data_IF_692723251316
#
_entry.id   IF_692723251316
#
_cell.length_a   1.000
_cell.length_b   1.000
_cell.length_c   1.000
_cell.angle_alpha   90.00
_cell.angle_beta   90.00
_cell.angle_gamma   90.00
#
_symmetry.space_group_name_H-M   'P 1'
#
loop_
_entity.id
_entity.type
_entity.pdbx_description
1 polymer ?
#
# COMPACT_ATOMS: atom_id res chain seq x y z
N UNK A 1 15.83 -12.53 13.56
CA UNK A 1 15.52 -10.95 13.36
C UNK A 1 13.42 -11.49 12.96
N UNK A 2 12.55 -11.40 13.17
CA UNK A 2 11.30 -11.53 12.41
C UNK A 2 10.70 -10.17 11.56
N UNK A 3 9.70 -10.43 10.18
CA UNK A 3 9.47 -9.76 9.53
C UNK A 3 9.17 -8.43 10.05
N UNK A 4 8.48 -8.34 11.14
CA UNK A 4 7.49 -6.92 11.92
C UNK A 4 8.76 -6.49 12.55
N UNK A 5 9.76 -7.22 13.18
CA UNK A 5 11.10 -6.59 13.72
C UNK A 5 11.54 -5.80 12.53
N UNK A 6 11.94 -6.36 11.75
CA UNK A 6 12.73 -5.70 10.24
C UNK A 6 12.39 -4.79 10.51
N UNK A 7 10.57 -4.88 9.68
CA UNK A 7 10.16 -3.54 9.18
C UNK A 7 10.19 -2.05 10.54
N UNK A 8 9.75 -2.41 11.74
CA UNK A 8 10.07 -2.03 12.85
C UNK A 8 11.41 -1.30 12.97
N UNK A 9 12.34 -1.62 12.65
CA UNK A 9 13.89 -1.37 13.23
C UNK A 9 14.61 -0.47 12.15
N UNK A 10 13.98 -1.02 10.62
CA UNK A 10 14.54 -0.43 9.65
C UNK A 10 13.88 1.01 8.82
N UNK A 11 12.37 0.77 9.17
CA UNK A 11 11.59 1.50 8.58
C UNK A 11 10.64 2.56 9.37
N UNK A 12 9.65 1.57 10.31
CA UNK A 12 8.67 2.35 10.89
C UNK A 12 9.07 3.40 11.91
N UNK A 13 10.21 2.80 13.02
CA UNK A 13 10.84 3.55 14.17
C UNK A 13 11.51 4.38 13.34
N UNK A 14 12.37 4.63 12.24
CA UNK A 14 12.98 5.38 11.88
C UNK A 14 12.80 6.63 11.16
N UNK A 15 10.91 6.34 10.53
CA UNK A 15 10.12 7.44 9.75
C UNK A 15 9.27 7.57 10.71
N UNK A 16 9.16 7.74 12.17
CA UNK A 16 8.35 7.94 12.81
C UNK A 16 6.73 7.40 12.83
N UNK A 17 6.81 6.47 12.43
CA UNK A 17 5.55 5.68 12.14
C UNK A 17 5.07 4.69 13.57
N UNK A 18 4.71 5.34 13.96
CA UNK A 18 4.78 5.06 16.14
C UNK A 18 3.63 4.24 15.78
N UNK A 19 2.71 4.12 15.24
CA UNK A 19 1.38 3.86 15.01
C UNK A 19 1.27 2.55 14.36
N UNK A 20 2.50 1.92 13.54
CA UNK A 20 2.37 1.30 12.44
C UNK A 20 3.01 -0.30 12.84
N UNK A 21 1.89 -1.19 12.71
CA UNK A 21 2.33 -2.08 13.35
C UNK A 21 1.61 -3.48 12.82
N UNK A 22 1.64 -4.81 12.90
CA UNK A 22 1.25 -6.03 12.42
C UNK A 22 0.06 -6.34 13.62
N UNK A 23 0.63 -5.98 14.51
CA UNK A 23 0.24 -6.68 16.42
C UNK A 23 0.17 -4.93 16.94
N UNK A 24 -0.71 -4.84 16.92
CA UNK A 24 -1.98 -3.63 17.57
C UNK A 24 -1.76 -3.82 19.10
N UNK A 25 -1.82 -2.45 19.91
CA UNK A 25 -1.73 -2.49 21.37
C UNK A 25 -3.15 -2.37 21.90
N UNK A 26 -3.73 -2.84 22.94
CA UNK A 26 -5.08 -2.63 23.18
C UNK A 26 -5.43 -1.16 22.90
N UNK A 27 -4.94 -0.11 23.34
CA UNK A 27 -5.14 0.94 23.18
C UNK A 27 -5.14 1.25 21.57
N UNK A 28 -4.52 0.83 20.55
CA UNK A 28 -4.59 1.08 19.37
C UNK A 28 -5.89 0.22 18.44
N UNK A 29 -6.17 -0.93 19.01
CA UNK A 29 -7.25 -1.35 19.46
C UNK A 29 -8.83 -0.83 19.18
N UNK A 30 -8.67 -0.13 20.51
CA UNK A 30 -9.87 0.79 20.98
C UNK A 30 -10.13 1.90 20.36
N UNK A 31 -9.38 2.42 19.23
CA UNK A 31 -9.51 3.79 18.27
C UNK A 31 -9.49 3.17 16.71
N UNK A 32 -9.77 1.70 16.64
CA UNK A 32 -9.50 0.91 15.04
C UNK A 32 -11.34 1.81 14.62
N UNK A 33 -10.84 2.23 13.18
CA UNK A 33 -12.18 2.92 12.51
C UNK A 33 -12.77 1.69 11.61
N UNK A 34 -14.29 1.79 11.88
CA UNK A 34 -15.26 0.61 11.60
C UNK A 34 -15.24 0.32 10.41
N UNK A 35 -14.70 -0.75 9.80
CA UNK A 35 -15.40 -1.35 8.45
C UNK A 35 -16.39 -1.50 8.02
N UNK A 36 -16.82 -1.33 6.43
CA UNK A 36 -17.99 -1.44 5.90
C UNK A 36 -18.04 -2.11 4.67
N UNK A 37 -19.15 -3.22 4.94
CA UNK A 37 -19.30 -3.82 3.84
C UNK A 37 -20.30 -3.58 2.75
N UNK A 38 -20.55 -4.01 1.48
CA UNK A 38 -21.68 -3.79 0.84
C UNK A 38 -22.99 -5.39 1.26
N UNK A 39 -23.56 -5.31 1.77
CA UNK A 39 -24.66 -6.12 1.90
C UNK A 39 -25.56 -6.69 0.16
N UNK A 40 -24.97 -7.51 -0.17
CA UNK A 40 -25.64 -8.27 -1.14
C UNK A 40 -26.61 -8.46 -1.83
N UNK A 41 -27.54 -8.43 -0.75
CA UNK A 41 -29.32 -8.49 -0.74
C UNK A 41 -29.80 -7.01 -0.38
N UNK A 42 -29.35 -6.54 0.04
CA UNK A 42 -29.99 -5.01 0.70
C UNK A 42 -29.55 -3.67 -0.19
N UNK A 43 -27.75 -4.54 -0.27
CA UNK A 43 -27.29 -3.53 -1.18
C UNK A 43 -26.92 -2.39 -0.31
N UNK A 44 -27.09 -2.20 1.40
CA UNK A 44 -26.56 -1.48 1.93
C UNK A 44 -25.59 -1.45 2.72
N UNK A 45 -24.44 -0.39 2.91
CA UNK A 45 -23.27 -0.69 3.70
C UNK A 45 -23.95 -1.23 5.15
N UNK A 46 -22.88 -2.31 5.70
CA UNK A 46 -23.25 -2.47 7.07
C UNK A 46 -21.75 -2.77 7.90
N UNK A 47 -22.07 -2.53 9.01
CA UNK A 47 -20.37 -2.73 9.71
C UNK A 47 -19.74 -4.28 9.64
N UNK A 48 -18.71 -4.34 9.50
CA UNK A 48 -17.95 -5.81 9.62
C UNK A 48 -16.66 -5.37 10.57
N UNK A 49 -16.66 -6.95 11.44
CA UNK A 49 -15.34 -6.49 12.52
C UNK A 49 -14.36 -6.50 11.60
N UNK A 50 -12.94 -6.88 12.27
CA UNK A 50 -12.11 -6.92 11.92
C UNK A 50 -11.87 -8.14 11.55
N UNK A 51 -10.75 -8.14 10.67
CA UNK A 51 -10.72 -10.04 9.82
C UNK A 51 -9.60 -10.34 11.55
N UNK A 52 -9.91 -11.70 11.72
CA UNK A 52 -9.48 -12.84 12.92
C UNK A 52 -7.98 -12.82 12.58
N UNK A 53 -7.42 -13.08 11.25
CA UNK A 53 -6.14 -13.42 10.93
C UNK A 53 -5.11 -12.33 11.20
N UNK A 54 -5.58 -10.79 11.32
CA UNK A 54 -4.68 -10.01 11.06
C UNK A 54 -4.72 -9.17 13.02
N UNK A 55 -3.41 -8.95 13.29
CA UNK A 55 -3.07 -8.81 14.91
C UNK A 55 -2.96 -9.73 16.22
N UNK A 56 -3.39 -11.09 16.08
CA UNK A 56 -3.04 -11.73 16.70
C UNK A 56 -1.56 -12.62 16.41
N UNK A 57 -0.75 -12.13 17.57
CA UNK A 57 0.77 -12.66 18.03
C UNK A 57 0.73 -13.86 17.60
N UNK A 58 0.17 -15.12 17.45
CA UNK A 58 0.23 -16.86 17.51
C UNK A 58 0.00 -17.12 15.71
N UNK A 59 0.16 -15.87 15.05
CA UNK A 59 0.38 -15.67 13.55
C UNK A 59 1.32 -14.66 12.75
N UNK A 60 2.60 -15.48 11.92
CA UNK A 60 3.11 -14.78 11.45
C UNK A 60 2.93 -13.78 10.74
N UNK A 61 3.77 -12.25 10.65
CA UNK A 61 3.40 -11.17 10.08
C UNK A 61 3.33 -11.15 8.07
N UNK A 62 2.32 -11.18 7.54
CA UNK A 62 1.96 -11.44 6.25
C UNK A 62 2.43 -10.25 5.55
N UNK A 63 3.16 -10.45 4.66
CA UNK A 63 3.73 -9.30 3.61
C UNK A 63 3.24 -8.69 2.90
N UNK A 64 1.60 -9.26 2.59
CA UNK A 64 0.45 -8.69 1.33
C UNK A 64 -0.30 -8.30 2.16
N UNK A 65 -0.69 -8.27 3.30
CA UNK A 65 -2.04 -7.70 4.31
C UNK A 65 -1.87 -7.81 5.57
N UNK A 66 -2.48 -7.25 6.34
CA UNK A 66 -2.63 -6.94 7.63
C UNK A 66 -1.63 -6.09 8.59
N UNK A 67 -1.17 -5.15 7.81
CA UNK A 67 -1.01 -4.01 8.39
C UNK A 67 -1.66 -3.00 8.85
N UNK A 68 -1.85 -2.51 10.40
CA UNK A 68 -2.71 -1.55 11.11
C UNK A 68 -1.71 -0.11 11.10
N UNK A 69 -2.24 0.90 10.76
CA UNK A 69 -1.44 2.22 10.44
C UNK A 69 -2.61 3.31 10.94
N UNK A 70 -1.75 4.38 10.74
CA UNK A 70 -2.69 5.67 10.39
C UNK A 70 -2.32 6.29 9.44
N UNK A 71 -3.42 7.75 9.12
CA UNK A 71 -3.01 8.59 7.75
C UNK A 71 -1.97 9.72 8.24
N UNK A 72 -1.12 9.78 9.53
CA UNK A 72 0.04 10.64 9.65
C UNK A 72 1.22 9.82 9.39
N UNK A 73 0.88 8.41 9.64
CA UNK A 73 2.11 7.45 9.85
C UNK A 73 2.00 7.08 7.83
N UNK A 74 1.17 6.78 7.44
CA UNK A 74 1.19 6.64 6.14
C UNK A 74 1.63 7.73 5.16
N UNK A 75 1.51 9.18 5.66
CA UNK A 75 2.00 10.31 4.89
C UNK A 75 3.44 10.10 5.16
N UNK A 76 3.90 9.93 5.87
CA UNK A 76 5.95 9.94 5.84
C UNK A 76 5.87 9.14 5.32
N UNK A 77 5.73 7.48 5.22
CA UNK A 77 6.08 6.48 4.25
C UNK A 77 5.52 7.32 2.78
N UNK A 78 4.46 7.75 2.01
CA UNK A 78 3.92 8.60 0.71
C UNK A 78 4.87 9.66 0.59
N UNK A 79 5.59 10.78 1.77
CA UNK A 79 6.29 11.37 1.56
C UNK A 79 7.79 11.03 1.07
N UNK A 80 8.29 9.59 2.19
CA UNK A 80 9.66 9.10 1.62
C UNK A 80 9.68 8.30 0.05
N UNK A 81 8.60 8.59 -0.33
CA UNK A 81 8.35 7.67 -1.75
C UNK A 81 8.76 8.64 -2.59
N UNK A 82 7.35 10.00 -2.78
CA UNK A 82 7.60 11.46 -3.14
C UNK A 82 9.53 11.83 -3.19
N UNK A 83 9.63 12.19 -2.08
CA UNK A 83 11.13 12.70 -1.98
C UNK A 83 12.29 11.37 -2.44
N UNK A 84 12.05 10.48 -3.16
CA UNK A 84 12.94 9.64 -3.85
C UNK A 84 13.79 8.59 -3.02
N UNK A 85 13.08 7.97 -1.73
CA UNK A 85 13.80 7.61 -0.58
C UNK A 85 13.94 8.53 0.43
N UNK A 86 14.19 9.81 0.43
CA UNK A 86 14.39 10.90 1.26
C UNK A 86 12.82 11.04 2.15
N UNK A 87 13.25 11.48 3.69
CA UNK A 87 12.33 12.57 3.97
C UNK A 87 12.60 13.21 5.25
N UNK A 88 12.29 13.74 5.41
CA UNK A 88 12.97 14.51 6.99
C UNK A 88 14.15 14.73 6.90
N UNK A 89 15.16 14.71 5.11
CA UNK A 89 16.37 14.81 5.56
C UNK A 89 17.33 13.44 5.71
N UNK A 90 16.08 12.72 5.74
CA UNK A 90 17.07 10.82 6.16
C UNK A 90 16.74 10.44 4.93
N UNK A 91 17.86 10.03 4.44
CA UNK A 91 17.28 8.54 2.89
C UNK A 91 16.78 7.07 3.87
N UNK A 92 16.31 6.51 3.36
CA UNK A 92 15.25 5.84 4.25
C UNK A 92 15.73 4.19 2.49
N UNK A 93 15.38 4.49 1.40
CA UNK A 93 16.05 4.10 0.06
C UNK A 93 16.81 4.77 -0.68
N UNK A 94 17.76 4.05 -1.26
CA UNK A 94 18.28 4.66 -2.99
C UNK A 94 17.61 5.15 -3.77
N UNK A 95 18.00 6.27 -4.80
CA UNK A 95 16.94 7.19 -5.74
C UNK A 95 16.99 5.75 -6.38
N UNK A 96 17.62 4.99 -6.86
CA UNK A 96 17.66 3.42 -7.71
C UNK A 96 16.39 2.40 -7.21
N UNK A 97 16.67 2.24 -5.89
CA UNK A 97 15.65 1.15 -5.51
C UNK A 97 14.00 1.83 -5.24
N UNK A 98 14.01 3.29 -5.41
CA UNK A 98 12.76 3.97 -5.63
C UNK A 98 12.16 4.07 -7.46
N UNK A 99 13.49 3.87 -8.13
CA UNK A 99 13.52 3.68 -9.17
C UNK A 99 12.86 2.25 -9.53
N UNK A 100 13.20 1.37 -9.38
CA UNK A 100 13.23 0.01 -9.49
C UNK A 100 11.57 -0.31 -8.98
N UNK A 101 10.88 0.42 -7.97
CA UNK A 101 9.87 0.26 -7.40
C UNK A 101 8.31 0.41 -8.95
N UNK A 102 9.17 1.72 -9.44
CA UNK A 102 8.19 2.31 -10.17
C UNK A 102 8.77 1.70 -12.00
N UNK A 103 9.50 1.50 -12.33
CA UNK A 103 9.90 0.73 -13.72
C UNK A 103 9.10 -0.69 -13.90
N UNK A 104 8.63 -0.50 -14.68
CA UNK A 104 7.67 -1.65 -15.49
C UNK A 104 8.37 -3.17 -15.64
N UNK A 105 7.82 -4.62 -14.68
CA UNK A 105 8.83 -5.15 -14.77
C UNK A 105 7.85 -6.53 -15.69
N UNK A 106 6.62 -6.52 -15.73
CA UNK A 106 5.42 -7.20 -16.35
C UNK A 106 5.17 -6.85 -18.11
N UNK A 107 6.15 -5.96 -18.45
CA UNK A 107 6.42 -5.08 -20.00
C UNK A 107 4.81 -4.93 -20.33
N UNK A 108 4.44 -5.88 -21.48
CA UNK A 108 2.74 -5.69 -22.05
C UNK A 108 1.82 -6.58 -20.93
N UNK A 109 2.46 -7.46 -20.51
CA UNK A 109 1.41 -8.28 -19.56
C UNK A 109 0.39 -7.56 -18.75
N UNK A 110 -1.00 -7.62 -18.44
CA UNK A 110 -2.30 -7.02 -17.98
C UNK A 110 -2.04 -7.38 -16.38
N UNK A 111 -2.15 -6.25 -15.72
CA UNK A 111 -2.26 -6.47 -14.17
C UNK A 111 -3.64 -7.14 -13.57
N UNK A 112 -3.44 -8.61 -13.31
CA UNK A 112 -4.47 -9.18 -13.48
C UNK A 112 -5.47 -9.03 -12.29
N UNK A 113 -4.88 -8.53 -11.09
CA UNK A 113 -5.81 -7.78 -9.66
C UNK A 113 -6.90 -7.13 -10.80
N UNK A 114 -6.86 -6.39 -11.87
CA UNK A 114 -7.92 -5.83 -11.88
C UNK A 114 -7.76 -6.13 -13.85
N UNK A 115 -8.25 -7.64 -13.77
CA UNK A 115 -9.01 -7.76 -14.96
C UNK A 115 -10.21 -9.29 -14.69
N UNK A 116 -10.99 -8.67 -13.98
CA UNK A 116 -11.89 -9.36 -13.55
C UNK A 116 -13.22 -8.81 -13.77
N UNK A 117 -14.33 -9.39 -13.62
CA UNK A 117 -16.45 -8.93 -13.33
C UNK A 117 -16.19 -7.69 -13.03
N UNK A 118 -15.83 -6.81 -11.89
CA UNK A 118 -15.67 -6.39 -10.43
C UNK A 118 -14.89 -5.31 -11.26
N UNK A 119 -13.62 -5.03 -12.38
CA UNK A 119 -13.00 -4.41 -12.53
C UNK A 119 -12.53 -3.98 -14.15
N UNK A 120 -13.63 -4.77 -14.90
CA UNK A 120 -13.63 -4.88 -16.31
C UNK A 120 -12.12 -5.60 -16.75
N UNK A 121 -11.61 -4.63 -17.81
CA UNK A 121 -10.80 -4.91 -18.50
C UNK A 121 -9.23 -3.97 -18.25
N UNK A 122 -9.25 -3.22 -16.83
CA UNK A 122 -8.92 -2.13 -16.47
C UNK A 122 -7.10 -2.27 -15.81
N UNK A 123 -7.34 -3.44 -16.03
CA UNK A 123 -5.51 -4.31 -15.86
C UNK A 123 -4.56 -3.92 -16.51
N UNK A 124 -4.61 -3.69 -18.39
CA UNK A 124 -3.93 -3.22 -19.20
C UNK A 124 -3.80 -1.41 -18.78
N UNK A 125 -4.51 -0.95 -18.19
CA UNK A 125 -3.65 -0.03 -18.08
C UNK A 125 -2.54 0.42 -16.97
N UNK A 126 -2.51 -0.67 -16.43
CA UNK A 126 -1.27 -0.89 -15.20
C UNK A 126 -0.20 -1.67 -15.39
N UNK A 127 0.80 -1.88 -14.42
CA UNK A 127 1.49 -2.62 -14.61
C UNK A 127 2.67 -3.42 -13.20
N UNK A 128 3.18 -3.98 -13.24
CA UNK A 128 3.79 -4.06 -11.75
C UNK A 128 5.11 -3.72 -11.92
N UNK A 129 5.71 -2.47 -10.71
CA UNK A 129 7.24 -2.68 -10.55
C UNK A 129 7.45 -3.52 -9.65
N UNK A 130 8.96 -3.31 -8.98
CA UNK A 130 8.78 -4.24 -7.90
C UNK A 130 8.51 -3.87 -6.54
N UNK A 131 6.95 -4.85 -6.21
CA UNK A 131 6.11 -4.34 -5.09
C UNK A 131 5.13 -2.88 -5.17
N UNK A 132 5.29 -2.46 -6.34
CA UNK A 132 4.16 -1.35 -6.56
C UNK A 132 3.07 -1.69 -7.98
N UNK A 133 1.80 -1.42 -7.98
CA UNK A 133 1.20 -1.36 -9.07
C UNK A 133 1.59 0.17 -9.63
N UNK A 134 1.49 0.13 -10.86
CA UNK A 134 2.39 1.60 -11.69
C UNK A 134 0.88 1.87 -12.71
N UNK A 135 0.24 2.85 -12.35
CA UNK A 135 -0.69 3.63 -13.68
C UNK A 135 0.35 3.45 -14.92
N UNK A 136 -0.20 3.30 -15.95
CA UNK A 136 0.38 3.38 -16.91
C UNK A 136 0.06 4.60 -18.03
N UNK A 137 -1.66 4.22 -18.39
CA UNK A 137 -2.77 4.70 -18.85
C UNK A 137 -3.96 5.63 -18.04
N UNK A 138 -4.07 6.89 -17.71
CA UNK A 138 -5.51 7.15 -16.91
C UNK A 138 -6.52 6.31 -17.58
N UNK A 139 -7.71 6.44 -17.02
CA UNK A 139 -8.70 5.68 -17.56
C UNK A 139 -10.03 6.41 -16.40
N UNK A 140 -11.20 6.41 -16.97
CA UNK A 140 -12.54 7.13 -16.41
C UNK A 140 -12.61 6.07 -14.93
N UNK A 141 -13.14 7.31 -13.94
CA UNK A 141 -13.30 7.19 -12.55
C UNK A 141 -12.05 7.37 -11.77
N UNK A 142 -11.88 6.74 -10.98
CA UNK A 142 -10.52 7.11 -9.81
C UNK A 142 -9.19 7.50 -10.20
N UNK A 143 -9.06 6.54 -12.00
CA UNK A 143 -7.59 7.16 -11.99
C UNK A 143 -7.67 8.57 -12.80
N UNK A 144 -8.93 8.96 -13.27
CA UNK A 144 -8.46 10.20 -14.55
C UNK A 144 -7.97 11.20 -14.43
N UNK A 145 -8.11 11.48 -12.92
CA UNK A 145 -7.81 12.73 -12.24
C UNK A 145 -5.75 12.56 -12.26
N UNK A 146 -5.48 11.32 -12.18
CA UNK A 146 -4.21 10.71 -11.58
C UNK A 146 -3.49 10.86 -13.22
N UNK A 147 -1.67 11.77 -12.98
CA UNK A 147 -0.68 11.29 -14.18
C UNK A 147 -0.62 9.83 -14.23
N UNK A 148 -0.26 9.45 -15.39
CA UNK A 148 0.70 8.53 -16.17
C UNK A 148 1.67 8.35 -15.16
N UNK A 149 1.81 7.18 -14.27
CA UNK A 149 3.19 7.01 -13.37
C UNK A 149 4.72 6.37 -14.26
N UNK A 150 4.68 6.97 -15.26
CA UNK A 150 5.84 6.61 -16.32
C UNK A 150 7.02 8.33 -16.15
N UNK A 151 7.86 8.22 -15.68
CA UNK A 151 8.98 9.07 -15.44
C UNK A 151 9.11 9.11 -17.09
N UNK A 152 9.19 10.46 -17.53
CA UNK A 152 10.29 10.81 -18.89
C UNK A 152 11.48 10.05 -18.71
N UNK A 153 11.98 9.69 -19.74
CA UNK A 153 13.46 9.60 -19.57
C UNK A 153 14.48 10.67 -19.28
N UNK A 154 15.48 10.83 -18.49
CA UNK A 154 16.45 11.82 -18.30
C UNK A 154 16.94 12.47 -19.81
N UNK A 155 16.46 13.87 -19.69
CA UNK A 155 17.68 14.31 -21.01
C UNK A 155 19.10 14.55 -20.72
#
# INVERSE_FOLDING_TARGET
MTFDEFLRKRLFDPLGMVDTTFYPSEAQRARLVTAYAKNKDTGQLEPVPPRPEFGPRDRPPQGNGGLYSTAPDYTRFCQMLLGRGVCAGRRYLSEDAVRELTISRTGTLPTGFFQSEAYGRRGGHYTWGLGTCVLRQPHEGAAEALSAGQRRPPQ
#
